data_IF_431600060456
#
_entry.id   IF_431600060456
#
_cell.length_a   1.000
_cell.length_b   1.000
_cell.length_c   1.000
_cell.angle_alpha   90.00
_cell.angle_beta   90.00
_cell.angle_gamma   90.00
#
_symmetry.space_group_name_H-M   'P 1'
#
loop_
_entity.id
_entity.type
_entity.pdbx_description
1 polymer ?
2 non-polymer ?
3 water ?
#
# COMPACT_ATOMS: atom_id res chain seq x y z
N UNK A 2 -23.17 -24.09 -7.77
CA UNK A 2 -22.54 -23.12 -6.82
C UNK A 2 -21.00 -23.22 -6.89
N UNK A 3 -20.46 -24.23 -7.59
CA UNK A 3 -19.04 -24.32 -8.06
C UNK A 3 -18.70 -23.03 -8.81
N UNK A 4 -17.87 -22.17 -8.20
CA UNK A 4 -17.57 -20.80 -8.70
C UNK A 4 -16.06 -20.64 -8.77
N UNK A 5 -15.45 -20.79 -9.97
CA UNK A 5 -14.03 -20.47 -10.15
C UNK A 5 -13.75 -18.95 -10.06
N UNK A 6 -14.81 -18.12 -9.90
CA UNK A 6 -14.74 -16.67 -9.65
C UNK A 6 -15.08 -15.86 -10.89
N UNK A 7 -14.74 -14.56 -10.91
CA UNK A 7 -14.84 -13.64 -12.08
C UNK A 7 -13.55 -13.60 -12.88
N UNK A 8 -13.71 -13.65 -14.21
CA UNK A 8 -12.62 -13.51 -15.22
C UNK A 8 -12.81 -12.20 -16.00
N UNK A 9 -11.83 -11.87 -16.84
CA UNK A 9 -11.74 -10.54 -17.52
C UNK A 9 -13.04 -10.26 -18.30
N UNK A 10 -13.51 -11.18 -19.16
CA UNK A 10 -14.79 -11.04 -19.92
C UNK A 10 -16.02 -10.82 -19.03
N UNK A 11 -15.98 -11.12 -17.73
CA UNK A 11 -17.15 -10.98 -16.82
C UNK A 11 -17.35 -9.54 -16.36
N UNK A 12 -16.32 -8.70 -16.32
CA UNK A 12 -16.44 -7.28 -15.90
C UNK A 12 -17.16 -6.49 -16.98
N UNK A 13 -18.09 -5.63 -16.54
CA UNK A 13 -18.73 -4.60 -17.38
C UNK A 13 -18.36 -3.22 -16.83
N UNK A 14 -17.80 -2.31 -17.64
CA UNK A 14 -17.44 -0.94 -17.19
C UNK A 14 -18.62 -0.36 -16.40
N UNK A 15 -18.32 0.52 -15.43
CA UNK A 15 -19.28 1.26 -14.59
C UNK A 15 -20.00 0.40 -13.58
N UNK A 16 -19.73 -0.90 -13.49
CA UNK A 16 -20.41 -1.71 -12.43
C UNK A 16 -19.77 -1.39 -11.06
N UNK A 17 -20.63 -1.31 -10.06
CA UNK A 17 -20.28 -1.19 -8.63
C UNK A 17 -20.39 -2.60 -8.07
N UNK A 18 -19.31 -3.05 -7.43
CA UNK A 18 -19.27 -4.34 -6.68
C UNK A 18 -19.21 -4.02 -5.18
N UNK A 19 -20.20 -4.53 -4.44
CA UNK A 19 -20.36 -4.34 -2.98
C UNK A 19 -19.79 -5.58 -2.26
N UNK A 20 -18.48 -5.56 -1.96
CA UNK A 20 -17.66 -6.72 -1.53
C UNK A 20 -18.14 -7.29 -0.21
N UNK A 21 -17.93 -8.58 0.00
CA UNK A 21 -18.35 -9.35 1.19
C UNK A 21 -17.24 -9.31 2.26
N UNK A 22 -17.54 -9.97 3.38
CA UNK A 22 -16.65 -10.23 4.54
C UNK A 22 -16.05 -8.92 5.02
N UNK A 23 -16.83 -8.03 5.66
CA UNK A 23 -16.27 -6.87 6.33
C UNK A 23 -15.41 -7.37 7.50
N UNK A 24 -14.38 -6.59 7.86
CA UNK A 24 -13.30 -7.07 8.74
C UNK A 24 -13.16 -6.17 9.95
N UNK A 25 -13.40 -6.72 11.16
CA UNK A 25 -13.02 -6.09 12.44
C UNK A 25 -11.52 -6.28 12.66
N UNK A 26 -10.79 -5.18 12.72
CA UNK A 26 -9.32 -5.18 12.91
C UNK A 26 -9.13 -4.96 14.41
N UNK A 27 -8.37 -5.87 15.05
CA UNK A 27 -8.12 -5.96 16.51
C UNK A 27 -6.61 -5.81 16.75
N UNK A 28 -6.23 -5.83 18.02
CA UNK A 28 -4.79 -5.88 18.42
C UNK A 28 -4.17 -7.25 18.04
N UNK A 29 -4.98 -8.29 17.78
CA UNK A 29 -4.47 -9.50 17.09
C UNK A 29 -3.79 -9.15 15.78
N UNK A 30 -4.46 -8.39 14.93
CA UNK A 30 -3.99 -8.05 13.57
C UNK A 30 -2.76 -7.19 13.72
N UNK A 31 -2.79 -6.22 14.65
CA UNK A 31 -1.65 -5.28 14.89
C UNK A 31 -0.40 -6.12 15.26
N UNK A 32 -0.54 -7.05 16.18
CA UNK A 32 0.60 -7.88 16.64
C UNK A 32 1.13 -8.74 15.47
N UNK A 33 0.25 -9.27 14.62
CA UNK A 33 0.69 -10.18 13.51
C UNK A 33 1.35 -9.36 12.41
N UNK A 34 0.77 -8.18 12.12
CA UNK A 34 1.33 -7.19 11.15
C UNK A 34 2.73 -6.85 11.64
N UNK A 35 2.90 -6.60 12.96
CA UNK A 35 4.22 -6.22 13.54
C UNK A 35 5.24 -7.36 13.29
N UNK A 36 4.85 -8.60 13.51
CA UNK A 36 5.71 -9.78 13.32
C UNK A 36 5.90 -10.12 11.82
N UNK A 37 4.99 -9.73 10.91
CA UNK A 37 5.16 -10.11 9.47
C UNK A 37 6.12 -9.11 8.76
N UNK A 38 6.19 -7.86 9.26
CA UNK A 38 6.90 -6.76 8.55
C UNK A 38 7.91 -6.05 9.44
N UNK A 39 7.77 -6.13 10.76
CA UNK A 39 8.73 -5.54 11.71
C UNK A 39 8.75 -4.01 11.74
N UNK A 40 7.64 -3.27 11.46
CA UNK A 40 7.69 -1.82 11.50
C UNK A 40 7.92 -1.30 12.92
N UNK A 41 8.63 -0.18 13.05
CA UNK A 41 9.10 0.32 14.37
C UNK A 41 8.66 1.76 14.55
N UNK A 42 7.74 2.25 13.73
CA UNK A 42 7.12 3.60 13.88
C UNK A 42 6.36 3.63 15.20
N UNK A 43 6.77 4.54 16.08
CA UNK A 43 6.33 4.58 17.50
C UNK A 43 4.85 4.94 17.59
N UNK A 44 4.35 5.85 16.75
CA UNK A 44 2.90 6.21 16.82
C UNK A 44 2.08 4.92 16.84
N UNK A 45 2.36 3.96 15.94
CA UNK A 45 1.56 2.73 15.80
C UNK A 45 1.94 1.70 16.89
N UNK A 46 3.19 1.68 17.32
CA UNK A 46 3.76 0.67 18.24
C UNK A 46 3.42 0.94 19.71
N UNK A 47 3.36 2.23 20.14
CA UNK A 47 3.16 2.65 21.55
C UNK A 47 1.91 3.53 21.72
N UNK A 48 0.86 3.02 22.37
CA UNK A 48 -0.35 3.78 22.76
C UNK A 48 0.10 5.00 23.62
N UNK A 49 0.91 4.76 24.65
CA UNK A 49 1.47 5.80 25.54
C UNK A 49 1.87 7.02 24.70
N UNK A 50 2.68 6.78 23.67
CA UNK A 50 3.32 7.81 22.82
C UNK A 50 2.28 8.53 21.95
N UNK A 51 1.39 7.75 21.32
CA UNK A 51 0.29 8.24 20.46
C UNK A 51 -0.62 9.17 21.27
N UNK A 52 -1.04 8.71 22.44
CA UNK A 52 -1.94 9.45 23.34
C UNK A 52 -1.31 10.80 23.69
N UNK A 53 -0.03 10.82 24.08
CA UNK A 53 0.65 12.06 24.52
C UNK A 53 0.56 13.08 23.36
N UNK A 54 0.82 12.65 22.12
CA UNK A 54 0.97 13.58 20.97
C UNK A 54 -0.39 14.02 20.42
N UNK A 55 -1.49 13.36 20.77
CA UNK A 55 -2.84 13.86 20.41
C UNK A 55 -3.76 12.87 19.70
N UNK A 56 -3.38 11.59 19.59
CA UNK A 56 -4.29 10.49 19.19
C UNK A 56 -5.08 9.98 20.38
N UNK A 57 -6.28 9.37 20.18
CA UNK A 57 -7.00 8.66 21.24
C UNK A 57 -6.40 7.33 21.72
N UNK A 58 -5.54 6.75 20.88
CA UNK A 58 -4.90 5.41 21.02
C UNK A 58 -4.00 5.25 19.79
N UNK A 59 -3.05 4.32 19.79
CA UNK A 59 -2.26 4.01 18.57
C UNK A 59 -3.24 3.77 17.43
N UNK A 60 -3.08 4.42 16.28
CA UNK A 60 -3.85 4.08 15.10
C UNK A 60 -3.27 2.81 14.41
N UNK A 61 -4.10 2.10 13.63
CA UNK A 61 -3.59 0.99 12.78
C UNK A 61 -2.53 1.57 11.86
N UNK A 62 -1.42 0.85 11.66
CA UNK A 62 -0.49 1.07 10.52
C UNK A 62 -1.38 1.31 9.29
N UNK A 63 -1.10 2.34 8.52
CA UNK A 63 -1.96 2.73 7.36
C UNK A 63 -1.96 1.58 6.33
N UNK A 64 -0.89 0.81 6.23
CA UNK A 64 -0.79 -0.33 5.27
C UNK A 64 -1.55 -1.53 5.84
N UNK A 65 -1.71 -1.67 7.17
CA UNK A 65 -2.61 -2.74 7.67
C UNK A 65 -4.02 -2.36 7.22
N UNK A 66 -4.44 -1.08 7.37
CA UNK A 66 -5.74 -0.60 6.87
C UNK A 66 -5.83 -0.92 5.37
N UNK A 67 -4.78 -0.58 4.63
CA UNK A 67 -4.78 -0.69 3.15
C UNK A 67 -4.92 -2.17 2.74
N UNK A 68 -4.12 -3.05 3.32
CA UNK A 68 -4.14 -4.49 2.91
C UNK A 68 -5.49 -5.12 3.26
N UNK A 69 -6.12 -4.67 4.35
CA UNK A 69 -7.46 -5.21 4.72
C UNK A 69 -8.51 -4.74 3.72
N UNK A 70 -8.49 -3.47 3.33
CA UNK A 70 -9.50 -2.85 2.42
C UNK A 70 -9.30 -3.49 1.04
N UNK A 71 -8.06 -3.59 0.58
CA UNK A 71 -7.69 -4.29 -0.69
C UNK A 71 -8.18 -5.74 -0.64
N UNK A 72 -7.92 -6.41 0.50
CA UNK A 72 -8.23 -7.83 0.72
C UNK A 72 -9.66 -8.18 0.37
N UNK A 73 -10.58 -7.38 0.89
CA UNK A 73 -12.05 -7.53 0.77
C UNK A 73 -12.44 -7.49 -0.71
N UNK A 74 -11.70 -6.75 -1.53
CA UNK A 74 -12.01 -6.63 -2.99
C UNK A 74 -11.50 -7.87 -3.72
N UNK A 75 -10.61 -8.65 -3.12
CA UNK A 75 -9.91 -9.65 -3.99
C UNK A 75 -10.88 -10.71 -4.50
N UNK A 76 -11.75 -11.35 -3.68
CA UNK A 76 -12.66 -12.39 -4.19
C UNK A 76 -13.37 -12.04 -5.51
N UNK A 77 -13.82 -10.79 -5.66
CA UNK A 77 -14.65 -10.35 -6.81
C UNK A 77 -13.78 -9.90 -7.99
N UNK A 78 -12.68 -9.20 -7.71
CA UNK A 78 -11.87 -8.49 -8.74
C UNK A 78 -10.71 -9.37 -9.22
N UNK A 79 -9.85 -9.85 -8.31
CA UNK A 79 -8.47 -10.33 -8.59
C UNK A 79 -8.25 -11.77 -8.06
N UNK A 80 -9.32 -12.51 -7.74
CA UNK A 80 -9.19 -13.93 -7.32
C UNK A 80 -8.41 -14.67 -8.38
N UNK A 81 -8.64 -14.30 -9.65
CA UNK A 81 -8.07 -14.97 -10.85
C UNK A 81 -7.03 -14.06 -11.51
N UNK A 82 -6.38 -13.22 -10.73
CA UNK A 82 -5.29 -12.35 -11.19
C UNK A 82 -4.00 -13.15 -11.34
N UNK A 83 -3.16 -12.72 -12.28
CA UNK A 83 -1.76 -13.15 -12.46
C UNK A 83 -0.83 -12.15 -11.77
N UNK A 84 -1.15 -10.86 -11.73
CA UNK A 84 -0.34 -9.85 -10.99
C UNK A 84 -1.09 -8.53 -10.88
N UNK A 85 -1.04 -7.90 -9.71
CA UNK A 85 -1.47 -6.52 -9.49
C UNK A 85 -0.34 -5.60 -9.96
N UNK A 86 -0.68 -4.53 -10.66
CA UNK A 86 0.31 -3.79 -11.48
C UNK A 86 0.60 -2.40 -10.91
N UNK A 87 -0.39 -1.66 -10.49
CA UNK A 87 -0.13 -0.27 -10.06
C UNK A 87 -1.26 0.31 -9.27
N UNK A 88 -1.05 1.56 -8.83
CA UNK A 88 -2.02 2.37 -8.04
C UNK A 88 -1.94 3.83 -8.50
N UNK A 89 -3.00 4.59 -8.24
CA UNK A 89 -2.97 6.07 -8.26
C UNK A 89 -4.15 6.63 -7.46
N UNK A 90 -4.13 7.94 -7.20
CA UNK A 90 -5.23 8.66 -6.49
C UNK A 90 -5.57 7.98 -5.16
N UNK A 91 -4.58 7.61 -4.34
CA UNK A 91 -4.80 7.04 -2.99
C UNK A 91 -4.91 8.10 -1.90
N UNK A 92 -5.97 8.04 -1.09
CA UNK A 92 -6.25 8.94 0.04
C UNK A 92 -6.65 8.21 1.32
N UNK A 93 -5.82 8.33 2.36
CA UNK A 93 -6.12 7.97 3.76
C UNK A 93 -6.87 9.13 4.39
N UNK A 94 -8.19 9.08 4.26
CA UNK A 94 -9.17 10.07 4.80
C UNK A 94 -9.08 10.14 6.33
N UNK A 95 -9.20 8.99 7.01
CA UNK A 95 -9.44 8.87 8.48
C UNK A 95 -8.48 7.81 9.02
N UNK A 96 -7.81 8.03 10.16
CA UNK A 96 -7.06 6.94 10.80
C UNK A 96 -8.06 5.94 11.38
N UNK A 97 -7.59 4.73 11.67
CA UNK A 97 -8.48 3.58 12.01
C UNK A 97 -7.98 2.99 13.33
N UNK A 98 -8.89 2.56 14.21
CA UNK A 98 -8.54 2.02 15.54
C UNK A 98 -9.03 0.59 15.69
N UNK A 99 -8.30 -0.22 16.49
CA UNK A 99 -8.71 -1.57 16.85
C UNK A 99 -10.16 -1.58 17.32
N UNK A 100 -10.94 -2.53 16.80
CA UNK A 100 -12.36 -2.70 17.16
C UNK A 100 -13.24 -2.22 16.02
N UNK A 101 -12.72 -1.35 15.17
CA UNK A 101 -13.46 -0.77 14.03
C UNK A 101 -13.57 -1.88 12.98
N UNK A 102 -14.64 -1.84 12.20
CA UNK A 102 -14.95 -2.82 11.14
C UNK A 102 -14.82 -2.11 9.80
N UNK A 103 -14.16 -2.75 8.84
CA UNK A 103 -13.83 -2.16 7.52
C UNK A 103 -14.54 -2.98 6.43
N UNK A 104 -15.14 -2.26 5.48
CA UNK A 104 -15.95 -2.81 4.36
C UNK A 104 -15.45 -2.14 3.08
N UNK A 105 -15.66 -2.75 1.95
CA UNK A 105 -15.06 -2.20 0.70
C UNK A 105 -16.13 -2.26 -0.39
N UNK A 106 -16.15 -1.22 -1.23
CA UNK A 106 -16.98 -1.09 -2.45
C UNK A 106 -16.02 -0.68 -3.57
N UNK A 107 -16.13 -1.33 -4.72
CA UNK A 107 -15.27 -1.04 -5.89
C UNK A 107 -16.15 -0.68 -7.08
N UNK A 108 -15.59 0.12 -7.97
CA UNK A 108 -16.29 0.57 -9.18
C UNK A 108 -15.35 0.18 -10.30
N UNK A 109 -15.85 -0.52 -11.32
CA UNK A 109 -15.02 -0.88 -12.50
C UNK A 109 -14.95 0.38 -13.36
N UNK A 110 -13.74 0.95 -13.53
CA UNK A 110 -13.49 2.29 -14.17
C UNK A 110 -12.52 2.12 -15.36
N UNK A 111 -12.19 0.88 -15.72
CA UNK A 111 -11.33 0.59 -16.87
C UNK A 111 -11.22 -0.89 -17.14
N UNK A 112 -10.99 -1.24 -18.41
CA UNK A 112 -10.79 -2.61 -18.94
C UNK A 112 -9.93 -2.48 -20.19
N UNK A 113 -8.82 -3.21 -20.29
CA UNK A 113 -8.01 -3.30 -21.53
C UNK A 113 -7.50 -4.73 -21.76
N UNK A 114 -8.04 -5.43 -22.77
CA UNK A 114 -7.56 -6.78 -23.17
C UNK A 114 -6.04 -6.70 -23.42
N UNK A 115 -5.31 -7.78 -23.14
CA UNK A 115 -3.90 -7.98 -23.54
C UNK A 115 -3.85 -8.49 -24.99
N UNK A 116 -2.72 -8.35 -25.68
CA UNK A 116 -2.54 -8.65 -27.13
C UNK A 116 -2.76 -10.15 -27.42
N UNK A 117 -2.40 -11.02 -26.48
CA UNK A 117 -2.57 -12.49 -26.65
C UNK A 117 -4.04 -12.90 -26.47
N UNK A 118 -4.91 -11.97 -26.04
CA UNK A 118 -6.36 -12.23 -25.79
C UNK A 118 -6.51 -13.33 -24.74
N UNK A 119 -5.53 -13.53 -23.84
CA UNK A 119 -5.55 -14.57 -22.77
C UNK A 119 -5.92 -13.90 -21.44
N UNK A 120 -5.77 -12.58 -21.38
CA UNK A 120 -5.82 -11.76 -20.15
C UNK A 120 -6.31 -10.35 -20.52
N UNK A 121 -6.77 -9.60 -19.52
CA UNK A 121 -6.97 -8.15 -19.64
C UNK A 121 -6.48 -7.46 -18.38
N UNK A 122 -6.25 -6.15 -18.45
CA UNK A 122 -6.04 -5.29 -17.25
C UNK A 122 -7.39 -4.73 -16.83
N UNK A 123 -7.77 -4.95 -15.58
CA UNK A 123 -8.98 -4.34 -14.97
C UNK A 123 -8.56 -3.18 -14.06
N UNK A 124 -9.21 -2.03 -14.23
CA UNK A 124 -8.90 -0.78 -13.49
C UNK A 124 -10.04 -0.62 -12.50
N UNK A 125 -9.79 -0.46 -11.20
CA UNK A 125 -10.90 -0.22 -10.24
C UNK A 125 -10.60 1.03 -9.41
N UNK A 126 -11.66 1.64 -8.89
CA UNK A 126 -11.65 2.63 -7.78
C UNK A 126 -12.26 1.95 -6.56
N UNK A 127 -11.47 1.72 -5.51
CA UNK A 127 -11.93 0.98 -4.31
C UNK A 127 -11.96 1.97 -3.15
N UNK A 128 -13.06 1.93 -2.40
CA UNK A 128 -13.39 2.82 -1.28
C UNK A 128 -13.70 1.95 -0.04
N UNK A 129 -12.90 2.06 1.02
CA UNK A 129 -13.17 1.41 2.32
C UNK A 129 -13.89 2.31 3.32
N UNK A 130 -14.86 1.76 4.04
CA UNK A 130 -15.72 2.49 5.01
C UNK A 130 -15.70 1.80 6.36
N UNK A 131 -15.77 2.59 7.44
CA UNK A 131 -16.00 2.07 8.80
C UNK A 131 -17.43 1.55 8.86
N UNK A 132 -17.82 0.98 10.00
CA UNK A 132 -19.12 0.31 10.22
C UNK A 132 -20.28 1.30 10.01
N UNK A 133 -20.06 2.62 10.12
CA UNK A 133 -21.15 3.63 10.03
C UNK A 133 -21.14 4.31 8.66
N UNK A 134 -20.32 3.83 7.74
CA UNK A 134 -20.36 4.21 6.30
C UNK A 134 -19.40 5.32 5.96
N UNK A 135 -18.67 5.83 6.96
CA UNK A 135 -17.68 6.91 6.75
C UNK A 135 -16.49 6.33 5.98
N UNK A 136 -16.10 6.95 4.86
CA UNK A 136 -14.92 6.59 4.06
C UNK A 136 -13.67 6.72 4.92
N UNK A 137 -12.69 5.78 4.82
CA UNK A 137 -11.36 5.82 5.50
C UNK A 137 -10.25 5.70 4.46
N UNK A 138 -10.53 5.10 3.30
CA UNK A 138 -9.51 4.81 2.27
C UNK A 138 -10.18 4.84 0.89
N UNK A 139 -9.54 5.53 -0.05
CA UNK A 139 -9.89 5.61 -1.49
C UNK A 139 -8.59 5.40 -2.25
N UNK A 140 -8.63 4.61 -3.31
CA UNK A 140 -7.48 4.46 -4.24
C UNK A 140 -7.97 3.87 -5.56
N UNK A 141 -7.11 3.97 -6.55
CA UNK A 141 -7.27 3.28 -7.84
C UNK A 141 -6.14 2.26 -7.95
N UNK A 142 -6.49 1.05 -8.41
CA UNK A 142 -5.48 0.05 -8.82
C UNK A 142 -5.89 -0.59 -10.15
N UNK A 143 -4.91 -1.19 -10.82
CA UNK A 143 -5.10 -2.03 -12.02
C UNK A 143 -4.30 -3.31 -11.87
N UNK A 144 -4.93 -4.41 -12.25
CA UNK A 144 -4.42 -5.80 -12.05
C UNK A 144 -4.66 -6.58 -13.35
N UNK A 145 -3.68 -7.38 -13.78
CA UNK A 145 -3.79 -8.29 -14.95
C UNK A 145 -4.52 -9.56 -14.49
N UNK A 146 -5.72 -9.77 -15.03
CA UNK A 146 -6.67 -10.90 -14.74
C UNK A 146 -6.75 -11.85 -15.95
N UNK A 147 -7.07 -13.11 -15.65
CA UNK A 147 -7.24 -14.22 -16.60
C UNK A 147 -8.59 -14.06 -17.28
N UNK A 148 -8.64 -14.32 -18.58
CA UNK A 148 -9.93 -14.63 -19.27
C UNK A 148 -10.24 -16.11 -19.07
N UNK A 149 -11.49 -16.49 -18.80
CA UNK A 149 -11.92 -17.91 -18.65
C UNK A 149 -11.75 -18.63 -20.00
N UNK A 150 -12.34 -18.06 -21.04
CA UNK A 150 -12.28 -18.52 -22.47
C UNK A 150 -11.58 -17.43 -23.27
N UNK A 151 -10.34 -17.66 -23.78
CA UNK A 151 -9.66 -16.69 -24.66
C UNK A 151 -10.37 -16.33 -25.97
N UNK A 152 -11.13 -17.25 -26.55
CA UNK A 152 -11.93 -17.02 -27.80
C UNK A 152 -13.05 -16.00 -27.54
N UNK A 153 -13.37 -15.69 -26.28
CA UNK A 153 -14.38 -14.68 -25.86
C UNK A 153 -13.99 -13.28 -26.37
N UNK A 154 -14.98 -12.41 -26.58
CA UNK A 154 -14.82 -11.06 -27.18
C UNK A 154 -15.11 -9.98 -26.14
N UNK A 155 -14.20 -9.02 -26.02
CA UNK A 155 -14.26 -7.92 -25.03
C UNK A 155 -15.14 -6.79 -25.58
N UNK A 156 -16.40 -6.71 -25.10
CA UNK A 156 -17.37 -5.64 -25.41
C UNK A 156 -16.67 -4.27 -25.39
N UNK A 157 -16.57 -3.62 -24.22
CA UNK A 157 -16.07 -2.21 -24.14
C UNK A 157 -14.72 -2.19 -23.42
N UNK A 158 -13.78 -1.45 -23.98
CA UNK A 158 -12.37 -1.27 -23.53
C UNK A 158 -12.17 0.21 -23.25
N UNK A 159 -11.37 0.51 -22.23
CA UNK A 159 -11.21 1.86 -21.62
C UNK A 159 -10.05 1.80 -20.61
N UNK A 160 -8.92 2.42 -20.95
CA UNK A 160 -7.77 2.71 -20.04
C UNK A 160 -8.03 4.07 -19.42
N UNK A 161 -8.52 4.20 -18.16
CA UNK A 161 -8.96 5.50 -17.63
C UNK A 161 -7.77 6.43 -17.39
N UNK A 162 -8.01 7.69 -17.00
CA UNK A 162 -6.90 8.67 -16.86
C UNK A 162 -6.87 9.17 -15.43
N UNK A 163 -5.69 9.09 -14.84
CA UNK A 163 -5.53 9.15 -13.37
C UNK A 163 -4.50 10.21 -13.07
N UNK A 164 -4.79 11.07 -12.09
CA UNK A 164 -3.86 12.06 -11.53
C UNK A 164 -2.61 11.33 -11.03
N UNK A 165 -1.44 11.72 -11.52
CA UNK A 165 -0.14 11.15 -11.09
C UNK A 165 0.31 11.76 -9.76
N UNK A 166 -0.47 12.67 -9.14
CA UNK A 166 -0.18 13.26 -7.80
C UNK A 166 -1.48 13.69 -7.10
N UNK A 167 -1.61 13.34 -5.82
CA UNK A 167 -2.69 13.84 -4.91
C UNK A 167 -2.22 15.22 -4.42
N UNK A 168 -3.17 16.05 -4.01
CA UNK A 168 -2.91 17.45 -3.57
C UNK A 168 -2.92 17.50 -2.05
N UNK A 169 -1.75 17.79 -1.43
CA UNK A 169 -1.61 17.93 0.01
C UNK A 169 -2.78 18.60 0.75
N UNK A 170 -3.34 19.65 0.15
CA UNK A 170 -4.48 20.44 0.65
C UNK A 170 -5.68 19.55 1.05
N UNK A 171 -5.86 18.36 0.45
CA UNK A 171 -7.05 17.50 0.74
C UNK A 171 -6.72 16.46 1.82
N UNK A 172 -5.44 16.36 2.20
CA UNK A 172 -4.93 15.44 3.26
C UNK A 172 -4.91 16.13 4.63
N UNK A 173 -5.17 17.45 4.66
CA UNK A 173 -5.05 18.29 5.88
C UNK A 173 -6.03 17.80 6.95
N UNK A 174 -7.20 17.32 6.57
CA UNK A 174 -8.33 16.99 7.49
C UNK A 174 -8.26 15.54 7.95
N UNK A 175 -7.13 14.87 7.67
CA UNK A 175 -6.93 13.42 7.95
C UNK A 175 -6.61 13.24 9.43
N UNK A 176 -5.43 13.72 9.88
CA UNK A 176 -4.88 13.47 11.23
C UNK A 176 -5.52 14.46 12.20
N UNK A 177 -5.86 14.04 13.43
CA UNK A 177 -6.49 14.93 14.40
C UNK A 177 -5.47 15.98 14.83
N UNK A 178 -5.85 17.01 15.63
CA UNK A 178 -4.89 18.02 16.06
C UNK A 178 -3.90 17.31 17.00
N UNK A 179 -2.61 17.39 16.68
CA UNK A 179 -1.52 16.71 17.43
C UNK A 179 -0.71 17.75 18.18
N UNK A 180 0.14 17.29 19.09
CA UNK A 180 1.08 18.13 19.89
C UNK A 180 2.53 17.85 19.51
N UNK A 181 3.16 18.64 18.63
CA UNK A 181 4.53 18.30 18.18
C UNK A 181 5.65 18.52 19.21
N UNK A 182 5.32 19.11 20.37
CA UNK A 182 6.22 19.27 21.53
C UNK A 182 6.24 17.98 22.37
N UNK A 183 5.08 17.34 22.55
CA UNK A 183 4.89 16.10 23.33
C UNK A 183 5.61 14.94 22.63
N UNK A 184 5.65 14.98 21.29
CA UNK A 184 6.40 14.08 20.37
C UNK A 184 7.87 13.99 20.80
N UNK A 185 8.22 12.84 21.38
CA UNK A 185 9.53 12.56 22.02
C UNK A 185 10.43 11.92 20.98
N UNK A 186 11.34 12.71 20.42
CA UNK A 186 12.22 12.33 19.29
C UNK A 186 13.01 11.06 19.60
N UNK A 187 13.35 10.86 20.87
CA UNK A 187 14.19 9.71 21.30
C UNK A 187 13.32 8.44 21.23
N UNK A 188 12.11 8.51 21.77
CA UNK A 188 11.09 7.43 21.68
C UNK A 188 10.69 7.20 20.22
N UNK A 189 10.52 8.23 19.39
CA UNK A 189 10.22 8.07 17.94
C UNK A 189 11.43 7.58 17.11
N UNK A 190 12.69 7.81 17.54
CA UNK A 190 13.94 7.21 16.98
C UNK A 190 14.64 8.08 15.95
N UNK A 191 14.26 9.35 15.86
CA UNK A 191 14.88 10.34 14.95
C UNK A 191 14.66 11.75 15.48
N UNK A 192 15.70 12.61 15.40
CA UNK A 192 15.53 14.05 15.67
C UNK A 192 14.93 14.87 14.49
N UNK A 193 15.00 14.31 13.27
CA UNK A 193 14.59 14.98 12.00
C UNK A 193 13.08 15.25 11.97
N UNK A 194 12.69 16.53 11.85
CA UNK A 194 11.28 17.01 11.80
C UNK A 194 10.99 17.45 10.36
N UNK A 195 9.78 17.96 10.10
CA UNK A 195 9.35 18.46 8.76
C UNK A 195 10.51 19.24 8.12
N UNK A 196 11.08 20.20 8.87
CA UNK A 196 12.03 21.22 8.37
C UNK A 196 13.41 20.62 8.13
N UNK A 197 13.66 19.37 8.52
CA UNK A 197 15.03 18.79 8.42
C UNK A 197 15.18 18.02 7.11
N UNK A 198 14.11 17.93 6.32
CA UNK A 198 14.15 17.22 5.02
C UNK A 198 14.33 18.25 3.92
N UNK A 199 15.21 17.95 2.97
CA UNK A 199 15.41 18.72 1.74
C UNK A 199 14.88 17.92 0.54
N UNK A 200 14.00 18.53 -0.27
CA UNK A 200 13.72 18.12 -1.68
C UNK A 200 15.05 17.67 -2.32
N UNK A 201 15.09 16.47 -2.90
CA UNK A 201 16.25 15.93 -3.62
C UNK A 201 17.07 15.00 -2.75
N UNK A 202 16.86 14.99 -1.42
CA UNK A 202 17.58 14.08 -0.49
C UNK A 202 17.29 12.60 -0.85
N UNK A 203 18.33 11.77 -0.84
CA UNK A 203 18.31 10.31 -1.14
C UNK A 203 18.78 9.51 0.09
N UNK A 204 18.06 8.42 0.42
CA UNK A 204 18.24 7.65 1.69
C UNK A 204 18.27 6.15 1.33
N UNK A 205 19.43 5.53 1.39
CA UNK A 205 19.52 4.05 1.42
C UNK A 205 19.08 3.56 2.82
N UNK A 206 18.19 2.55 2.88
CA UNK A 206 17.67 1.93 4.13
C UNK A 206 18.58 0.77 4.61
N UNK A 207 19.58 0.36 3.83
CA UNK A 207 20.64 -0.62 4.23
C UNK A 207 20.05 -2.01 4.54
N UNK A 208 19.05 -2.11 5.41
CA UNK A 208 18.56 -3.40 5.97
C UNK A 208 17.95 -4.27 4.86
N UNK A 209 18.18 -5.59 4.91
CA UNK A 209 17.49 -6.56 4.02
C UNK A 209 16.66 -7.57 4.76
N UNK A 210 15.57 -8.02 4.12
CA UNK A 210 14.60 -9.00 4.67
C UNK A 210 14.37 -10.14 3.66
N UNK A 211 14.73 -11.37 4.02
CA UNK A 211 14.48 -12.53 3.13
C UNK A 211 13.11 -13.06 3.47
N UNK A 212 12.26 -13.28 2.45
CA UNK A 212 10.82 -13.61 2.60
C UNK A 212 10.63 -15.12 2.35
N UNK A 213 10.15 -15.85 3.37
CA UNK A 213 9.87 -17.30 3.33
C UNK A 213 8.45 -17.51 2.82
N UNK A 214 8.22 -18.64 2.18
CA UNK A 214 6.87 -19.09 1.71
C UNK A 214 5.73 -18.84 2.75
N UNK A 215 5.84 -19.40 3.96
CA UNK A 215 4.85 -19.33 5.05
C UNK A 215 4.54 -17.87 5.44
N UNK A 216 5.52 -16.96 5.38
CA UNK A 216 5.37 -15.54 5.81
C UNK A 216 4.33 -14.83 4.93
N UNK A 217 4.45 -14.94 3.62
CA UNK A 217 3.57 -14.19 2.69
C UNK A 217 2.20 -14.87 2.67
N UNK A 218 2.15 -16.20 2.85
CA UNK A 218 0.83 -16.86 2.86
C UNK A 218 0.11 -16.40 4.12
N UNK A 219 0.77 -16.33 5.27
CA UNK A 219 0.09 -16.06 6.57
C UNK A 219 -0.43 -14.61 6.49
N UNK A 220 0.39 -13.69 5.94
CA UNK A 220 0.04 -12.26 5.76
C UNK A 220 -1.15 -12.15 4.82
N UNK A 221 -1.10 -12.88 3.69
CA UNK A 221 -2.07 -12.73 2.60
C UNK A 221 -3.40 -13.21 3.12
N UNK A 222 -3.46 -14.33 3.84
CA UNK A 222 -4.75 -14.79 4.44
C UNK A 222 -5.22 -13.83 5.55
N UNK A 223 -4.32 -13.26 6.33
CA UNK A 223 -4.74 -12.29 7.37
C UNK A 223 -5.62 -11.21 6.74
N UNK A 224 -5.25 -10.76 5.53
CA UNK A 224 -5.95 -9.69 4.77
C UNK A 224 -7.21 -10.30 4.13
N UNK A 225 -7.34 -11.63 4.22
CA UNK A 225 -8.44 -12.41 3.59
C UNK A 225 -8.43 -12.16 2.07
N UNK A 226 -7.25 -12.00 1.51
CA UNK A 226 -6.93 -11.83 0.06
C UNK A 226 -6.76 -13.25 -0.49
N UNK A 227 -7.55 -13.62 -1.48
CA UNK A 227 -7.75 -15.04 -1.91
C UNK A 227 -7.02 -15.35 -3.22
N UNK A 228 -6.23 -14.44 -3.79
CA UNK A 228 -5.72 -14.59 -5.18
C UNK A 228 -4.95 -15.91 -5.28
N UNK A 229 -5.45 -16.85 -6.10
CA UNK A 229 -5.02 -18.28 -6.12
C UNK A 229 -3.50 -18.38 -6.33
N UNK A 230 -2.92 -17.46 -7.09
CA UNK A 230 -1.48 -17.42 -7.43
C UNK A 230 -0.59 -17.27 -6.18
N UNK A 231 -1.14 -16.82 -5.04
CA UNK A 231 -0.40 -16.73 -3.75
C UNK A 231 -0.24 -18.12 -3.08
N UNK A 232 -1.17 -19.03 -3.35
CA UNK A 232 -1.42 -20.14 -2.43
C UNK A 232 -1.23 -21.52 -3.06
N UNK A 233 -1.34 -21.67 -4.37
CA UNK A 233 -1.55 -23.00 -5.01
C UNK A 233 -0.27 -23.39 -5.78
N UNK A 234 0.63 -24.10 -5.10
CA UNK A 234 1.92 -24.53 -5.69
C UNK A 234 1.66 -25.51 -6.87
N UNK A 235 0.49 -26.15 -6.92
CA UNK A 235 0.06 -27.03 -8.06
C UNK A 235 -0.29 -26.17 -9.28
N UNK A 236 -1.30 -25.33 -9.16
CA UNK A 236 -1.86 -24.51 -10.25
C UNK A 236 -0.81 -23.53 -10.80
N UNK A 237 0.06 -22.98 -9.97
CA UNK A 237 1.03 -21.94 -10.40
C UNK A 237 2.14 -22.56 -11.26
N UNK A 238 2.37 -23.89 -11.17
CA UNK A 238 3.27 -24.63 -12.10
C UNK A 238 2.93 -24.22 -13.54
N UNK A 239 1.64 -24.07 -13.87
CA UNK A 239 1.18 -23.76 -15.25
C UNK A 239 1.16 -22.24 -15.51
N UNK A 240 1.78 -21.40 -14.67
CA UNK A 240 1.96 -19.95 -14.95
C UNK A 240 3.39 -19.70 -15.44
N UNK A 241 3.59 -18.55 -16.08
CA UNK A 241 4.89 -18.02 -16.55
C UNK A 241 5.96 -18.15 -15.46
N UNK A 242 5.62 -17.92 -14.18
CA UNK A 242 6.60 -18.01 -13.06
C UNK A 242 6.74 -19.45 -12.59
N UNK A 243 5.68 -20.26 -12.74
CA UNK A 243 5.75 -21.69 -12.45
C UNK A 243 5.79 -21.98 -10.97
N UNK A 244 5.47 -20.98 -10.12
CA UNK A 244 5.55 -21.05 -8.64
C UNK A 244 4.78 -19.88 -8.00
N UNK A 245 4.61 -19.93 -6.68
CA UNK A 245 3.68 -19.00 -5.98
C UNK A 245 4.24 -17.56 -6.07
N UNK A 246 3.44 -16.59 -6.52
CA UNK A 246 3.81 -15.15 -6.55
C UNK A 246 3.46 -14.58 -5.18
N UNK A 247 4.40 -13.84 -4.58
CA UNK A 247 4.21 -13.12 -3.28
C UNK A 247 3.35 -11.90 -3.55
N UNK A 248 2.33 -11.73 -2.71
CA UNK A 248 1.46 -10.55 -2.67
C UNK A 248 2.29 -9.29 -2.91
N UNK A 249 1.96 -8.50 -3.95
CA UNK A 249 2.63 -7.20 -4.16
C UNK A 249 2.63 -6.34 -2.90
N UNK A 250 1.52 -6.29 -2.19
CA UNK A 250 1.39 -5.48 -0.95
C UNK A 250 2.45 -5.86 0.09
N UNK A 251 2.89 -7.12 0.08
CA UNK A 251 3.90 -7.62 1.04
C UNK A 251 5.20 -6.85 0.86
N UNK A 252 5.52 -6.54 -0.40
CA UNK A 252 6.74 -5.77 -0.76
C UNK A 252 6.54 -4.32 -0.31
N UNK A 253 5.35 -3.75 -0.52
CA UNK A 253 5.07 -2.34 -0.10
C UNK A 253 5.29 -2.29 1.42
N UNK A 254 4.64 -3.16 2.19
CA UNK A 254 4.79 -3.20 3.68
C UNK A 254 6.26 -3.39 4.07
N UNK A 255 6.98 -4.29 3.43
CA UNK A 255 8.40 -4.53 3.80
C UNK A 255 9.21 -3.27 3.51
N UNK A 256 8.95 -2.62 2.38
CA UNK A 256 9.75 -1.44 1.99
C UNK A 256 9.48 -0.29 2.99
N UNK A 257 8.21 -0.08 3.34
CA UNK A 257 7.77 0.90 4.37
C UNK A 257 8.48 0.60 5.69
N UNK A 258 8.49 -0.66 6.13
CA UNK A 258 9.19 -1.02 7.39
C UNK A 258 10.65 -0.60 7.29
N UNK A 259 11.37 -1.08 6.26
CA UNK A 259 12.82 -0.76 6.09
C UNK A 259 13.00 0.76 6.15
N UNK A 260 12.09 1.53 5.54
CA UNK A 260 12.15 3.01 5.39
C UNK A 260 12.18 3.74 6.75
N UNK A 261 11.79 3.05 7.82
CA UNK A 261 11.99 3.53 9.21
C UNK A 261 13.46 3.94 9.40
N UNK A 262 14.37 3.29 8.68
CA UNK A 262 15.81 3.64 8.73
C UNK A 262 16.01 4.89 7.87
N UNK A 263 15.70 6.08 8.42
CA UNK A 263 15.86 7.40 7.75
C UNK A 263 14.60 8.27 7.74
N UNK A 264 13.41 7.67 7.90
CA UNK A 264 12.08 8.32 7.85
C UNK A 264 11.19 7.90 9.02
N UNK A 265 11.78 7.71 10.21
CA UNK A 265 11.08 7.25 11.44
C UNK A 265 9.97 8.23 11.82
N UNK A 266 10.12 9.53 11.52
CA UNK A 266 9.14 10.58 11.91
C UNK A 266 8.13 10.87 10.79
N UNK A 267 8.26 10.21 9.64
CA UNK A 267 7.16 10.07 8.66
C UNK A 267 6.27 8.96 9.22
N UNK A 268 5.45 9.32 10.21
CA UNK A 268 4.84 8.35 11.17
C UNK A 268 3.54 7.75 10.59
N UNK A 269 2.79 8.51 9.78
CA UNK A 269 1.50 8.10 9.16
C UNK A 269 1.55 8.41 7.66
N UNK A 270 0.81 7.63 6.86
CA UNK A 270 0.68 7.80 5.38
C UNK A 270 -0.65 8.51 5.11
N UNK A 271 -0.63 9.60 4.35
CA UNK A 271 -1.83 10.39 4.01
C UNK A 271 -2.46 10.02 2.67
N UNK A 272 -1.69 9.58 1.67
CA UNK A 272 -2.24 9.26 0.34
C UNK A 272 -1.23 8.57 -0.54
N UNK A 273 -1.63 8.09 -1.73
CA UNK A 273 -0.69 7.42 -2.71
C UNK A 273 -0.84 8.09 -4.09
N UNK A 274 0.28 8.52 -4.65
CA UNK A 274 0.33 9.36 -5.86
C UNK A 274 0.29 8.42 -7.07
N UNK A 275 1.35 7.63 -7.20
CA UNK A 275 1.54 6.53 -8.18
C UNK A 275 2.22 5.36 -7.45
N UNK A 276 1.87 4.13 -7.82
CA UNK A 276 2.65 2.95 -7.46
C UNK A 276 2.68 2.02 -8.62
N UNK A 277 3.77 1.28 -8.78
CA UNK A 277 3.96 0.30 -9.86
C UNK A 277 4.67 -0.95 -9.32
N UNK A 278 4.05 -2.12 -9.41
CA UNK A 278 4.73 -3.43 -9.23
C UNK A 278 5.53 -3.76 -10.50
N UNK A 279 6.83 -3.48 -10.44
CA UNK A 279 7.79 -3.56 -11.58
C UNK A 279 8.06 -5.04 -11.92
N UNK A 280 8.10 -5.90 -10.91
CA UNK A 280 8.69 -7.25 -11.02
C UNK A 280 8.24 -8.07 -9.82
N UNK A 281 8.07 -9.40 -9.97
CA UNK A 281 7.52 -10.23 -8.91
C UNK A 281 8.60 -10.65 -7.91
N UNK A 282 8.19 -11.03 -6.71
CA UNK A 282 9.05 -11.55 -5.62
C UNK A 282 8.68 -13.01 -5.39
N UNK A 283 9.66 -13.86 -5.08
CA UNK A 283 9.44 -15.30 -4.82
C UNK A 283 10.03 -15.61 -3.45
N UNK A 284 9.56 -16.68 -2.81
CA UNK A 284 10.13 -17.21 -1.56
C UNK A 284 11.63 -17.38 -1.72
N UNK A 285 12.40 -16.97 -0.72
CA UNK A 285 13.87 -17.05 -0.73
C UNK A 285 14.52 -15.78 -1.20
N UNK A 286 13.81 -14.93 -1.93
CA UNK A 286 14.31 -13.59 -2.37
C UNK A 286 14.42 -12.59 -1.19
N UNK A 287 15.46 -11.76 -1.24
CA UNK A 287 15.79 -10.71 -0.22
C UNK A 287 15.38 -9.31 -0.71
N UNK A 288 14.56 -8.58 0.06
CA UNK A 288 14.14 -7.19 -0.23
C UNK A 288 15.09 -6.18 0.42
N UNK A 289 15.44 -5.12 -0.32
CA UNK A 289 16.12 -3.85 0.10
C UNK A 289 15.38 -2.67 -0.55
N UNK A 290 15.62 -1.46 -0.09
CA UNK A 290 14.82 -0.32 -0.56
C UNK A 290 15.60 0.99 -0.34
N UNK A 291 15.20 2.05 -1.06
CA UNK A 291 15.76 3.40 -0.87
C UNK A 291 14.70 4.44 -1.24
N UNK A 292 14.77 5.63 -0.64
CA UNK A 292 13.69 6.63 -0.74
C UNK A 292 14.26 7.99 -1.18
N UNK A 293 13.38 8.93 -1.57
CA UNK A 293 13.75 10.26 -2.07
C UNK A 293 12.66 11.26 -1.69
N UNK A 294 13.05 12.49 -1.33
CA UNK A 294 12.09 13.59 -1.06
C UNK A 294 11.79 14.26 -2.39
N UNK A 295 10.52 14.29 -2.77
CA UNK A 295 10.11 14.90 -4.06
C UNK A 295 9.47 16.28 -3.80
N UNK A 296 8.69 16.41 -2.72
CA UNK A 296 8.09 17.69 -2.28
C UNK A 296 8.06 17.72 -0.75
N UNK A 297 7.94 18.94 -0.19
CA UNK A 297 7.75 19.22 1.26
C UNK A 297 6.65 20.26 1.39
N UNK A 298 5.45 19.84 1.73
CA UNK A 298 4.23 20.68 1.72
C UNK A 298 3.82 20.99 3.14
N UNK A 299 3.43 22.24 3.36
CA UNK A 299 2.75 22.72 4.58
C UNK A 299 1.29 22.35 4.35
N UNK A 300 0.49 22.25 5.41
CA UNK A 300 -0.93 21.85 5.29
C UNK A 300 -1.82 23.03 5.64
N UNK A 301 -2.65 23.51 4.69
CA UNK A 301 -3.63 24.56 4.95
C UNK A 301 -4.42 24.38 6.26
N UNK A 302 -4.26 25.30 7.23
CA UNK A 302 -5.04 25.32 8.50
C UNK A 302 -4.33 24.67 9.69
N UNK A 303 -3.05 24.27 9.54
CA UNK A 303 -2.32 23.40 10.51
C UNK A 303 -0.87 23.86 10.60
N UNK A 304 -0.28 23.72 11.78
CA UNK A 304 1.16 24.00 12.04
C UNK A 304 1.85 22.79 12.70
N UNK A 305 1.08 21.84 13.26
CA UNK A 305 1.61 20.65 13.98
C UNK A 305 2.38 19.76 13.00
N UNK A 306 1.74 19.39 11.88
CA UNK A 306 2.32 18.47 10.86
C UNK A 306 2.34 19.17 9.50
N UNK A 307 3.39 18.87 8.74
CA UNK A 307 3.43 19.01 7.28
C UNK A 307 3.36 17.65 6.61
N UNK A 308 3.46 17.67 5.29
CA UNK A 308 3.42 16.50 4.38
C UNK A 308 4.74 16.41 3.62
N UNK A 309 5.43 15.27 3.68
CA UNK A 309 6.49 14.93 2.70
C UNK A 309 5.85 14.11 1.56
N UNK A 310 6.04 14.54 0.30
CA UNK A 310 5.89 13.64 -0.88
C UNK A 310 7.17 12.82 -1.00
N UNK A 311 7.07 11.48 -1.05
CA UNK A 311 8.24 10.54 -1.12
C UNK A 311 8.11 9.53 -2.27
N UNK A 312 9.27 9.17 -2.85
CA UNK A 312 9.44 8.03 -3.78
C UNK A 312 10.32 7.00 -3.08
N UNK A 313 9.83 5.76 -2.95
CA UNK A 313 10.54 4.60 -2.36
C UNK A 313 10.60 3.50 -3.41
N UNK A 314 11.79 3.02 -3.67
CA UNK A 314 12.05 1.97 -4.68
C UNK A 314 12.60 0.76 -3.94
N UNK A 315 11.97 -0.41 -4.12
CA UNK A 315 12.46 -1.68 -3.53
C UNK A 315 13.11 -2.52 -4.63
N UNK A 316 14.12 -3.30 -4.23
CA UNK A 316 14.84 -4.29 -5.07
C UNK A 316 14.67 -5.65 -4.44
N UNK A 317 15.00 -6.68 -5.19
CA UNK A 317 15.30 -8.03 -4.67
C UNK A 317 16.76 -8.33 -4.92
N UNK A 318 17.43 -8.91 -3.93
CA UNK A 318 18.78 -9.51 -4.01
C UNK A 318 19.81 -8.48 -4.45
N UNK A 319 19.69 -7.22 -4.05
CA UNK A 319 20.61 -6.13 -4.45
C UNK A 319 20.44 -4.93 -3.51
N UNK A 320 21.43 -4.70 -2.65
CA UNK A 320 21.58 -3.49 -1.81
C UNK A 320 21.36 -2.22 -2.65
N UNK A 321 21.01 -1.11 -2.00
CA UNK A 321 20.51 0.10 -2.68
C UNK A 321 21.41 1.32 -2.41
N UNK A 322 22.65 1.08 -1.99
CA UNK A 322 23.62 2.17 -1.76
C UNK A 322 23.89 2.97 -3.03
N UNK A 323 23.80 2.31 -4.19
CA UNK A 323 23.97 2.90 -5.54
C UNK A 323 22.65 3.50 -6.04
N UNK A 324 21.58 3.49 -5.22
CA UNK A 324 20.21 3.98 -5.52
C UNK A 324 19.73 3.48 -6.89
N UNK A 325 19.56 2.15 -7.11
CA UNK A 325 19.01 1.64 -8.38
C UNK A 325 17.65 2.25 -8.79
N UNK A 326 17.44 2.47 -10.09
CA UNK A 326 16.26 3.19 -10.61
C UNK A 326 16.01 2.73 -12.06
N UNK A 327 16.13 3.66 -13.02
CA UNK A 327 15.96 3.41 -14.48
C UNK A 327 17.31 2.95 -15.03
N UNK A 328 17.31 2.42 -16.27
CA UNK A 328 18.52 1.85 -16.94
C UNK A 328 18.22 1.60 -18.43
N UNK A 329 18.09 2.70 -19.21
CA UNK A 329 17.68 2.68 -20.62
C UNK A 329 16.27 3.22 -20.79
N UNK A 330 15.35 2.40 -21.32
CA UNK A 330 13.91 2.75 -21.44
C UNK A 330 13.14 2.18 -20.24
N UNK A 331 13.80 1.37 -19.40
CA UNK A 331 13.18 0.68 -18.26
C UNK A 331 14.07 0.68 -17.02
N UNK A 332 13.58 0.05 -15.96
CA UNK A 332 14.22 -0.01 -14.62
C UNK A 332 15.46 -0.88 -14.66
N UNK A 333 16.41 -0.59 -13.75
CA UNK A 333 17.45 -1.53 -13.26
C UNK A 333 16.76 -2.87 -13.05
N UNK A 334 17.35 -4.00 -13.49
CA UNK A 334 16.71 -5.32 -13.41
C UNK A 334 16.30 -5.79 -12.00
N UNK A 335 16.88 -5.22 -10.94
CA UNK A 335 16.64 -5.66 -9.54
C UNK A 335 15.38 -4.97 -8.96
N UNK A 336 14.83 -3.93 -9.62
CA UNK A 336 13.70 -3.12 -9.06
C UNK A 336 12.40 -3.92 -9.13
N UNK A 337 11.61 -3.94 -8.03
CA UNK A 337 10.33 -4.71 -7.92
C UNK A 337 9.16 -3.77 -7.61
N UNK A 338 9.42 -2.58 -7.06
CA UNK A 338 8.38 -1.62 -6.69
C UNK A 338 8.93 -0.21 -6.88
N UNK A 339 8.05 0.71 -7.30
CA UNK A 339 8.30 2.15 -7.43
C UNK A 339 7.05 2.85 -6.93
N UNK A 340 7.13 3.40 -5.71
CA UNK A 340 5.94 3.86 -4.99
C UNK A 340 6.14 5.33 -4.64
N UNK A 341 5.15 6.15 -5.00
CA UNK A 341 5.17 7.62 -4.86
C UNK A 341 3.97 7.98 -3.98
N UNK A 342 4.23 8.52 -2.77
CA UNK A 342 3.21 8.69 -1.71
C UNK A 342 3.53 9.92 -0.84
N UNK A 343 2.50 10.40 -0.16
CA UNK A 343 2.51 11.46 0.89
C UNK A 343 2.47 10.80 2.28
N UNK A 344 3.47 11.08 3.12
CA UNK A 344 3.44 10.78 4.58
C UNK A 344 3.32 12.06 5.42
N UNK A 345 2.91 11.92 6.66
CA UNK A 345 2.81 13.05 7.62
C UNK A 345 4.05 13.04 8.51
N UNK A 346 4.43 14.23 9.01
CA UNK A 346 5.61 14.41 9.89
C UNK A 346 5.43 15.66 10.76
N UNK A 347 5.78 15.59 12.06
CA UNK A 347 5.74 16.74 12.97
C UNK A 347 6.56 17.94 12.47
N UNK A 348 6.11 19.15 12.78
CA UNK A 348 6.88 20.41 12.54
C UNK A 348 7.62 20.80 13.83
N UNK A 349 7.23 21.92 14.48
CA UNK A 349 7.99 22.64 15.57
C UNK A 349 7.72 21.99 16.93
N UNK A 350 8.62 22.21 17.89
CA UNK A 350 8.66 21.46 19.17
C UNK A 350 8.25 22.40 20.31
N UNK A 351 7.79 23.61 20.00
CA UNK A 351 7.45 24.65 21.01
C UNK A 351 6.18 24.20 21.74
N UNK A 352 6.28 23.92 23.05
CA UNK A 352 5.11 23.48 23.87
C UNK A 352 4.00 24.53 23.84
N UNK A 353 2.77 24.10 23.58
CA UNK A 353 1.52 24.90 23.66
C UNK A 353 0.54 24.10 24.51
N UNK A 354 -0.61 24.68 24.85
CA UNK A 354 -1.74 23.96 25.48
C UNK A 354 -2.76 23.67 24.38
X LIG B 1 -4.62 -9.24 -6.24
X LIG B 1 -4.65 -8.33 -7.09
X LIG B 1 -5.59 -9.68 -5.61
X LIG B 1 -3.28 -9.89 -5.91
X LIG B 1 -3.27 -10.10 -4.51
X LIG B 1 -2.14 -9.00 -6.41
X LIG B 1 -0.68 -9.40 -6.30
X LIG B 1 -0.02 -9.54 -7.37
X LIG B 1 -0.16 -9.40 -5.20
#
# INVERSE_FOLDING_TARGET
MKTNPGRFFEDFRLGETIRHATPRTVTTGDVALYTALYGPRFTVQSSDAFAKTIGYPASPLDDLLTFHVVFGKTVPDVSLNALANLGYAEGGFHRPVYPGETLSTVSEVIGLKESSNRQTGVVYVRSTGSDASGRTVLSYCRWVLVRKRDPEAKIAEEHVPQLAKVVNPADLAHALPPLDPAAYDNALAGSPHRFADYAVGEKIDHVDGMTVEEAEHQIATRLFQNTAKVHFDAVATKETKFGKRLIYGGHVISLARALSFNGLANAFAIGGINAGRHVAPLFAGDTVYAWSEVLETAELPGRSDIGALRLRTVATKNQACGAYPDKQGEGYDPSVILDLDYWAFIPRLEHHHHHH
MLT C1 O1 O2 C2 O3 C3 C4 O4 O5
#
